data_IF_856578778259
#
_entry.id   IF_856578778259
#
_cell.length_a   1.000
_cell.length_b   1.000
_cell.length_c   1.000
_cell.angle_alpha   90.00
_cell.angle_beta   90.00
_cell.angle_gamma   90.00
#
_symmetry.space_group_name_H-M   'P 1'
#
loop_
_entity.id
_entity.type
_entity.pdbx_description
1 polymer ?
#
# COMPACT_ATOMS: atom_id res chain seq x y z
N UNK A 1 5.38 -24.39 26.43
CA UNK A 1 4.89 -24.45 24.78
C UNK A 1 5.01 -23.02 25.46
N UNK A 2 5.63 -21.97 24.20
CA UNK A 2 5.38 -20.47 24.42
C UNK A 2 4.14 -20.02 24.11
N UNK A 3 3.66 -19.45 25.32
CA UNK A 3 1.80 -18.73 24.91
C UNK A 3 2.29 -17.63 24.19
N UNK A 4 2.46 -17.56 22.74
CA UNK A 4 2.70 -16.47 21.94
C UNK A 4 1.06 -15.31 22.06
N UNK A 5 1.41 -13.82 21.89
CA UNK A 5 0.56 -12.82 21.72
C UNK A 5 -0.33 -12.97 20.52
N UNK A 6 -1.99 -13.02 20.97
CA UNK A 6 -2.69 -13.17 19.93
C UNK A 6 -2.55 -11.72 19.20
N UNK A 7 -2.65 -11.43 17.93
CA UNK A 7 -2.86 -10.00 17.52
C UNK A 7 -4.07 -9.77 16.86
N UNK A 8 -4.88 -8.89 16.48
CA UNK A 8 -5.41 -8.46 15.56
C UNK A 8 -4.67 -7.41 14.61
N UNK A 9 -4.50 -7.05 13.41
CA UNK A 9 -3.90 -6.06 12.70
C UNK A 9 -5.02 -5.25 12.24
N UNK A 10 -5.20 -3.51 12.49
CA UNK A 10 -6.22 -3.07 12.11
C UNK A 10 -5.83 -2.11 10.95
N UNK A 11 -6.61 -2.33 9.36
CA UNK A 11 -6.21 -2.52 8.47
C UNK A 11 -5.69 -2.78 7.82
N UNK A 12 -5.84 -3.37 6.47
CA UNK A 12 -5.49 -3.91 5.51
C UNK A 12 -4.72 -3.03 4.65
N UNK A 13 -4.55 -1.66 4.78
CA UNK A 13 -4.03 -0.93 4.32
C UNK A 13 -2.04 -1.43 3.82
N UNK A 14 -1.36 -0.81 2.80
CA UNK A 14 -0.38 -0.85 2.88
C UNK A 14 0.35 -1.13 4.17
N UNK A 15 0.15 -0.24 5.18
CA UNK A 15 0.94 -0.37 6.70
C UNK A 15 0.26 -1.75 7.36
N UNK A 16 -0.50 -1.51 7.19
CA UNK A 16 -1.21 -3.15 7.83
C UNK A 16 -0.69 -4.42 7.37
N UNK A 17 -0.64 -4.18 5.82
CA UNK A 17 0.45 -5.19 5.58
C UNK A 17 1.92 -5.34 5.93
N UNK A 18 2.43 -4.41 5.72
CA UNK A 18 3.70 -4.20 6.22
C UNK A 18 3.71 -4.65 7.62
N UNK A 19 2.72 -4.02 8.89
CA UNK A 19 2.83 -4.87 10.26
C UNK A 19 2.74 -6.09 10.23
N UNK A 20 2.02 -6.50 8.94
CA UNK A 20 1.75 -8.60 8.86
C UNK A 20 2.97 -8.96 8.96
N UNK A 21 4.19 -8.92 7.72
CA UNK A 21 4.96 -9.11 7.26
C UNK A 21 6.50 -9.39 8.33
N UNK A 22 6.18 -8.14 9.27
CA UNK A 22 7.61 -7.30 10.09
C UNK A 22 7.57 -8.63 11.86
N UNK A 23 5.82 -8.71 12.00
CA UNK A 23 5.80 -9.55 12.96
C UNK A 23 6.58 -10.68 13.29
N UNK A 24 7.19 -10.71 14.68
CA UNK A 24 8.17 -12.18 14.75
C UNK A 24 7.16 -13.20 15.08
N UNK A 25 7.54 -14.24 13.94
CA UNK A 25 5.62 -15.14 14.23
C UNK A 25 6.45 -16.33 15.51
N UNK A 26 7.50 -16.00 16.21
CA UNK A 26 7.85 -16.64 17.35
C UNK A 26 7.39 -16.12 18.68
N UNK A 27 6.89 -14.69 18.69
CA UNK A 27 6.38 -14.02 19.88
C UNK A 27 4.70 -13.49 19.49
N UNK A 28 4.38 -13.54 18.53
CA UNK A 28 2.81 -12.92 17.67
C UNK A 28 2.09 -14.02 16.80
N UNK A 29 0.96 -14.61 17.21
CA UNK A 29 0.27 -15.67 16.89
C UNK A 29 -0.97 -14.87 16.02
N UNK A 30 -0.95 -13.98 14.62
CA UNK A 30 -1.96 -13.37 14.10
C UNK A 30 -2.69 -14.00 13.89
N UNK A 31 -4.21 -13.65 15.00
CA UNK A 31 -5.70 -13.89 14.36
C UNK A 31 -5.85 -13.82 13.16
N UNK A 32 -5.79 -12.65 12.49
CA UNK A 32 -6.51 -12.10 11.71
C UNK A 32 -6.46 -10.25 11.60
N UNK A 33 -7.28 -9.68 10.64
CA UNK A 33 -7.59 -8.09 10.14
C UNK A 33 -8.41 -7.63 10.67
N UNK A 34 -9.02 -6.26 11.17
CA UNK A 34 -10.07 -5.89 11.27
C UNK A 34 -9.82 -4.83 10.29
N UNK A 35 -11.03 -4.52 9.64
CA UNK A 35 -11.31 -3.56 8.32
C UNK A 35 -12.45 -2.44 8.75
N UNK A 36 -12.77 -1.15 8.06
CA UNK A 36 -14.01 -0.65 8.03
C UNK A 36 -14.63 -0.73 6.60
N UNK A 37 -13.41 -0.56 5.70
CA UNK A 37 -13.80 -1.03 4.27
C UNK A 37 -14.91 -2.34 3.74
N UNK A 38 -15.64 -2.39 3.56
CA UNK A 38 -16.76 -3.02 3.09
C UNK A 38 -15.92 -4.18 2.03
N UNK A 39 -15.35 -3.86 1.05
CA UNK A 39 -14.97 -4.40 0.09
C UNK A 39 -14.02 -5.73 0.86
N UNK A 40 -13.46 -5.12 1.41
CA UNK A 40 -12.69 -6.29 2.10
C UNK A 40 -12.64 -7.44 3.01
N UNK A 41 -14.20 -6.89 3.86
CA UNK A 41 -15.00 -7.78 4.56
C UNK A 41 -14.86 -8.93 4.52
N UNK A 42 -14.96 -10.20 5.12
CA UNK A 42 -15.38 -11.43 4.61
C UNK A 42 -14.26 -12.14 3.88
N UNK A 43 -13.44 -11.40 3.55
CA UNK A 43 -11.97 -11.86 2.28
C UNK A 43 -10.96 -12.85 3.30
N UNK A 44 -10.00 -13.04 2.52
CA UNK A 44 -8.78 -13.28 3.13
C UNK A 44 -7.39 -12.99 2.90
N UNK A 45 -6.93 -12.19 4.27
CA UNK A 45 -5.14 -12.28 3.47
C UNK A 45 -4.26 -13.33 3.75
N UNK A 46 -3.36 -13.61 3.04
CA UNK A 46 -2.72 -14.65 3.25
C UNK A 46 -3.06 -15.98 4.28
N UNK A 47 -3.90 -16.55 3.99
CA UNK A 47 -4.96 -17.23 5.05
C UNK A 47 -5.64 -16.85 6.07
N UNK A 48 -5.20 -15.51 6.13
CA UNK A 48 -5.97 -14.75 7.56
C UNK A 48 -7.07 -14.21 7.18
N UNK A 49 -7.98 -14.39 8.40
CA UNK A 49 -9.62 -13.62 8.29
C UNK A 49 -9.76 -12.46 8.23
N UNK A 50 -10.50 -11.41 7.82
CA UNK A 50 -10.79 -9.81 7.18
C UNK A 50 -11.42 -9.94 8.27
N UNK A 51 -12.22 -9.22 9.58
CA UNK A 51 -13.17 -9.13 9.96
C UNK A 51 -13.35 -7.51 9.75
N UNK A 52 -14.84 -7.38 9.69
CA UNK A 52 -15.62 -5.81 10.01
C UNK A 52 -15.21 -5.69 11.55
N UNK A 53 -14.54 -4.60 11.64
CA UNK A 53 -14.07 -4.36 13.05
C UNK A 53 -15.43 -3.90 14.15
N UNK A 54 -16.78 -3.62 13.76
CA UNK A 54 -17.61 -4.18 14.45
C UNK A 54 -18.03 -5.33 15.73
N UNK A 55 -17.41 -6.47 15.13
CA UNK A 55 -16.69 -7.75 15.08
C UNK A 55 -15.93 -8.15 16.13
N UNK A 56 -15.15 -7.05 16.52
CA UNK A 56 -14.05 -7.12 17.14
C UNK A 56 -13.91 -7.54 18.70
N UNK A 57 -15.42 -7.08 19.05
CA UNK A 57 -15.50 -7.77 20.92
C UNK A 57 -16.04 -9.42 20.93
N UNK A 58 -15.70 -10.19 19.66
CA UNK A 58 -16.21 -11.55 19.28
C UNK A 58 -15.02 -12.12 19.18
N UNK A 59 -13.86 -11.79 19.00
CA UNK A 59 -12.60 -12.10 18.70
C UNK A 59 -11.87 -12.27 19.39
N UNK A 60 -11.67 -13.35 20.06
CA UNK A 60 -10.66 -13.80 21.47
C UNK A 60 -8.91 -13.21 20.52
N UNK A 61 -8.57 -11.94 21.49
CA UNK A 61 -6.84 -11.28 21.23
C UNK A 61 -6.51 -10.99 22.40
N UNK A 62 -4.73 -10.58 22.14
CA UNK A 62 -4.50 -9.85 23.61
C UNK A 62 -4.15 -8.50 23.21
N UNK A 63 -3.39 -8.51 22.17
CA UNK A 63 -3.47 -6.99 21.35
C UNK A 63 -4.06 -6.87 19.83
N UNK A 64 -4.54 -5.55 19.98
CA UNK A 64 -4.61 -4.84 18.19
C UNK A 64 -3.29 -3.78 17.87
N UNK A 65 -2.74 -4.72 16.78
CA UNK A 65 -1.60 -3.65 16.04
C UNK A 65 -2.59 -2.65 15.40
N UNK A 66 -1.66 -1.47 15.16
CA UNK A 66 -2.36 -0.17 14.78
C UNK A 66 -0.96 0.33 13.72
N UNK A 67 -1.44 0.59 12.66
CA UNK A 67 -0.06 1.46 11.95
C UNK A 67 -0.43 1.88 10.83
N UNK A 68 -0.11 3.71 10.40
CA UNK A 68 -1.12 4.05 9.16
C UNK A 68 -0.97 5.43 9.29
N UNK A 69 -1.62 6.44 8.34
CA UNK A 69 -1.80 7.61 8.59
C UNK A 69 -2.56 8.67 9.49
N UNK A 70 -3.61 7.27 9.88
CA UNK A 70 -5.32 7.58 10.43
C UNK A 70 -5.09 7.39 12.07
N UNK A 71 -3.74 7.14 12.75
CA UNK A 71 -3.79 6.37 13.88
C UNK A 71 -4.28 6.93 14.97
N UNK A 72 -4.44 7.98 15.50
CA UNK A 72 -5.38 8.85 16.03
C UNK A 72 -6.67 8.20 15.97
N UNK A 73 -7.67 8.43 15.20
CA UNK A 73 -8.67 8.13 14.20
C UNK A 73 -9.12 6.79 14.70
N UNK A 74 -8.56 5.73 14.29
CA UNK A 74 -8.23 4.48 14.76
C UNK A 74 -8.00 3.83 16.40
N UNK A 75 -7.02 4.61 17.03
CA UNK A 75 -7.22 4.24 18.56
C UNK A 75 -8.30 5.03 18.96
N UNK A 76 -8.92 6.48 18.32
CA UNK A 76 -10.74 6.74 19.36
C UNK A 76 -11.75 5.75 19.02
N UNK A 77 -11.56 5.41 17.45
CA UNK A 77 -12.25 4.06 17.21
C UNK A 77 -12.33 2.98 18.51
N UNK A 78 -11.32 2.27 18.45
CA UNK A 78 -11.17 1.16 19.32
C UNK A 78 -11.63 1.43 20.89
N UNK A 79 -11.28 2.63 21.19
CA UNK A 79 -11.55 2.86 23.04
C UNK A 79 -13.07 3.73 22.76
N UNK A 80 -13.65 4.65 22.16
CA UNK A 80 -14.80 5.08 22.43
C UNK A 80 -16.03 4.38 21.95
N UNK A 81 -15.53 3.80 20.39
CA UNK A 81 -17.23 2.90 20.24
C UNK A 81 -17.00 1.11 20.26
N UNK A 82 -15.67 0.87 20.37
CA UNK A 82 -15.52 -0.83 20.91
C UNK A 82 -15.38 -0.95 22.36
N UNK A 83 -14.64 0.04 22.88
CA UNK A 83 -14.26 0.11 24.27
C UNK A 83 -13.42 -0.85 25.05
N UNK A 84 -12.33 -0.96 23.63
CA UNK A 84 -10.95 -1.45 24.11
C UNK A 84 -10.27 -0.93 24.77
N UNK A 85 -9.35 -1.72 26.02
CA UNK A 85 -8.87 -1.53 27.31
C UNK A 85 -7.44 -0.75 25.72
N UNK A 86 -6.37 0.57 26.43
CA UNK A 86 -5.75 1.01 26.04
C UNK A 86 -4.55 0.08 26.27
N UNK A 87 -4.49 -0.90 27.07
CA UNK A 87 -3.48 -1.59 27.46
C UNK A 87 -3.32 -2.67 26.07
N UNK A 88 -4.18 -2.69 25.57
CA UNK A 88 -4.74 -4.02 24.53
C UNK A 88 -4.43 -3.01 22.89
N UNK A 89 -4.05 -1.95 22.81
CA UNK A 89 -3.67 -1.00 21.80
C UNK A 89 -1.97 -1.25 21.42
N UNK A 90 -1.41 -1.53 20.69
CA UNK A 90 -0.44 -1.42 19.77
C UNK A 90 -0.23 -0.51 19.25
N UNK A 91 0.53 0.69 18.55
CA UNK A 91 0.71 1.50 17.65
C UNK A 91 2.43 0.90 17.47
N UNK A 92 2.32 1.02 16.16
CA UNK A 92 3.68 0.78 15.42
C UNK A 92 4.04 2.01 14.39
N UNK A 93 4.67 2.91 15.19
CA UNK A 93 5.18 4.01 13.97
C UNK A 93 5.54 3.61 12.52
N UNK A 94 5.51 4.56 12.04
CA UNK A 94 6.71 4.10 10.60
C UNK A 94 7.76 3.93 10.28
N UNK A 95 8.85 4.45 11.35
CA UNK A 95 9.70 4.24 11.72
C UNK A 95 10.26 2.75 12.38
N UNK A 96 8.80 2.39 12.77
CA UNK A 96 8.82 0.74 13.31
C UNK A 96 8.88 0.08 11.98
N UNK A 97 8.50 0.62 10.94
CA UNK A 97 8.67 -0.70 9.79
C UNK A 97 9.43 -0.01 8.86
N UNK A 98 10.34 0.76 9.30
CA UNK A 98 11.24 0.92 8.46
C UNK A 98 12.17 -0.52 8.04
N UNK A 99 12.85 -0.55 6.59
CA UNK A 99 13.38 -1.59 6.44
C UNK A 99 15.17 -1.54 6.63
N UNK A 100 15.42 -2.56 6.90
CA UNK A 100 16.94 -2.85 6.91
C UNK A 100 17.70 -2.51 5.21
N UNK A 101 18.90 -2.28 6.05
CA UNK A 101 19.75 -1.80 4.61
C UNK A 101 19.62 -2.58 3.62
N UNK A 102 19.55 -3.88 3.62
CA UNK A 102 19.18 -4.87 2.53
C UNK A 102 18.20 -5.02 1.56
N UNK A 103 16.94 -4.55 2.76
CA UNK A 103 15.67 -4.73 2.26
C UNK A 103 15.72 -2.88 1.40
N UNK A 104 15.74 -2.19 1.54
CA UNK A 104 16.36 -0.94 0.91
C UNK A 104 16.76 -1.28 -0.19
N UNK A 105 17.83 -1.96 -0.12
CA UNK A 105 18.44 -2.36 -1.42
C UNK A 105 18.06 -2.75 -2.91
N UNK A 106 17.18 -3.95 -2.26
CA UNK A 106 16.83 -5.03 -3.05
C UNK A 106 15.35 -3.78 -3.70
N UNK A 107 14.57 -3.11 -2.63
CA UNK A 107 13.62 -2.15 -2.89
C UNK A 107 13.95 -1.40 -3.92
N UNK A 108 15.20 -0.71 -4.10
CA UNK A 108 16.04 0.22 -4.79
C UNK A 108 15.46 -0.15 -6.35
N UNK A 109 16.86 -1.48 -6.64
CA UNK A 109 16.49 -2.00 -7.57
C UNK A 109 15.53 -2.38 -8.40
N UNK A 110 14.58 -3.03 -7.18
CA UNK A 110 13.30 -3.15 -8.00
C UNK A 110 12.46 -1.90 -8.57
N UNK A 111 12.70 -1.03 -7.68
CA UNK A 111 11.88 0.38 -8.18
C UNK A 111 12.62 0.76 -9.75
N UNK A 112 14.19 0.76 -9.33
CA UNK A 112 14.91 1.33 -10.62
C UNK A 112 14.93 0.18 -12.23
N UNK A 113 14.42 -1.30 -11.80
CA UNK A 113 13.60 -2.09 -12.69
C UNK A 113 12.69 -1.42 -13.35
N UNK A 114 11.59 -1.66 -12.74
CA UNK A 114 10.39 -1.39 -12.74
C UNK A 114 10.03 0.47 -13.48
N UNK A 115 11.18 0.78 -13.31
CA UNK A 115 10.97 2.81 -13.65
C UNK A 115 11.97 2.35 -15.26
N UNK A 116 12.57 1.45 -15.28
CA UNK A 116 13.11 1.08 -16.61
C UNK A 116 12.27 0.19 -17.62
N UNK A 117 11.66 -0.49 -17.33
CA UNK A 117 10.22 -0.98 -17.95
C UNK A 117 9.32 0.57 -17.97
N UNK A 118 8.87 1.04 -17.39
CA UNK A 118 7.85 2.15 -17.69
C UNK A 118 8.70 3.12 -18.96
N UNK A 119 9.77 3.26 -18.64
CA UNK A 119 10.30 4.15 -19.51
C UNK A 119 10.27 3.62 -21.34
N UNK A 120 10.99 2.74 -21.31
CA UNK A 120 10.40 1.37 -22.41
C UNK A 120 9.43 1.27 -22.98
N UNK A 121 8.39 1.06 -22.36
CA UNK A 121 7.47 1.02 -22.52
C UNK A 121 6.79 2.37 -23.18
N UNK A 122 6.80 3.64 -22.40
CA UNK A 122 6.48 5.32 -23.07
C UNK A 122 7.62 5.62 -24.66
N UNK A 123 8.35 4.92 -24.60
CA UNK A 123 9.46 5.41 -25.77
C UNK A 123 8.59 4.55 -26.51
N UNK A 124 8.10 3.04 -26.54
CA UNK A 124 7.62 2.60 -27.67
C UNK A 124 6.42 3.38 -28.47
N UNK A 125 5.65 3.92 -27.36
CA UNK A 125 4.06 4.40 -27.38
C UNK A 125 3.86 5.82 -27.66
N UNK A 126 5.40 6.38 -27.57
CA UNK A 126 5.39 8.33 -28.21
C UNK A 126 4.95 8.47 -26.56
N UNK A 127 4.52 7.84 -25.18
CA UNK A 127 3.62 8.15 -24.28
C UNK A 127 4.98 9.67 -23.49
N UNK A 128 4.45 10.53 -23.29
CA UNK A 128 5.27 12.03 -22.55
C UNK A 128 4.62 11.53 -21.37
N UNK A 129 5.78 11.97 -20.25
CA UNK A 129 5.89 11.52 -19.27
C UNK A 129 6.78 12.58 -18.49
N UNK A 130 6.34 12.18 -17.03
CA UNK A 130 7.24 13.64 -16.27
C UNK A 130 7.24 12.97 -14.69
N UNK A 131 8.61 12.75 -14.08
CA UNK A 131 8.39 12.66 -12.79
C UNK A 131 7.91 13.57 -11.85
N UNK A 132 7.18 13.44 -11.01
CA UNK A 132 6.72 14.13 -9.62
C UNK A 132 7.13 13.64 -8.01
N UNK A 133 6.29 14.71 -7.21
CA UNK A 133 6.49 14.95 -5.87
C UNK A 133 7.75 14.14 -5.63
N UNK A 134 7.64 13.26 -4.67
CA UNK A 134 9.11 12.81 -4.15
C UNK A 134 9.78 12.03 -5.02
N UNK A 135 9.70 11.56 -6.14
CA UNK A 135 10.46 11.07 -6.96
C UNK A 135 11.49 12.14 -7.91
N UNK A 136 10.60 13.04 -7.95
CA UNK A 136 11.31 14.59 -9.24
C UNK A 136 12.18 14.73 -7.91
N UNK A 137 12.06 15.09 -6.66
CA UNK A 137 12.44 15.09 -5.42
C UNK A 137 13.87 14.78 -5.11
N UNK A 138 13.70 13.39 -5.46
CA UNK A 138 14.62 12.25 -5.38
C UNK A 138 16.07 12.43 -5.92
N UNK A 139 15.72 12.70 -7.31
CA UNK A 139 16.23 12.55 -8.64
C UNK A 139 17.13 14.37 -8.88
N UNK A 140 16.72 15.33 -8.06
CA UNK A 140 17.48 16.45 -7.88
C UNK A 140 18.50 16.45 -6.74
N UNK A 141 18.06 15.37 -5.42
CA UNK A 141 19.03 15.27 -4.91
C UNK A 141 19.62 14.40 -4.97
N UNK A 142 19.67 13.71 -5.83
CA UNK A 142 20.41 12.41 -6.05
C UNK A 142 20.39 11.50 -5.02
N UNK A 143 19.10 11.15 -4.48
CA UNK A 143 18.53 10.13 -3.01
C UNK A 143 18.28 8.75 -4.00
N UNK A 144 18.39 7.89 -3.07
CA UNK A 144 17.54 6.87 -4.04
C UNK A 144 16.03 6.71 -3.50
N UNK A 145 15.40 6.16 -4.72
CA UNK A 145 13.84 6.24 -4.60
C UNK A 145 13.22 5.16 -3.29
N UNK A 146 14.28 3.84 -2.98
CA UNK A 146 13.73 3.16 -1.93
C UNK A 146 13.55 3.98 -0.51
N UNK A 147 13.96 5.00 -0.63
CA UNK A 147 13.51 5.96 0.75
C UNK A 147 12.11 6.65 0.73
N UNK A 148 11.59 6.37 -0.49
CA UNK A 148 10.10 7.12 -0.39
C UNK A 148 9.39 5.63 -0.78
N UNK A 149 7.81 5.86 -0.45
CA UNK A 149 7.09 4.38 -0.74
C UNK A 149 7.08 3.71 -2.57
N UNK A 150 7.25 4.65 -3.43
CA UNK A 150 7.21 4.45 -4.69
C UNK A 150 7.35 5.70 -5.41
N UNK A 151 7.55 5.05 -6.71
CA UNK A 151 7.93 6.34 -8.00
C UNK A 151 6.68 6.91 -8.41
N UNK A 152 6.86 8.63 -8.16
CA UNK A 152 5.52 9.13 -8.91
C UNK A 152 6.21 9.62 -10.59
N UNK A 153 5.31 9.70 -10.92
CA UNK A 153 4.80 9.79 -12.73
C UNK A 153 4.11 10.44 -13.30
N UNK A 154 3.75 11.53 -14.20
CA UNK A 154 2.51 12.03 -14.31
C UNK A 154 2.50 12.14 -16.07
N UNK A 155 1.06 11.45 -16.35
CA UNK A 155 1.25 11.90 -17.74
C UNK A 155 0.01 12.53 -18.15
N UNK A 156 -0.42 12.66 -19.57
CA UNK A 156 -1.16 13.46 -19.99
C UNK A 156 -2.50 12.52 -20.21
N UNK A 157 -3.90 13.13 -19.50
CA UNK A 157 -5.03 11.91 -18.90
C UNK A 157 -5.28 11.14 -20.21
N UNK A 158 -5.57 12.15 -21.34
CA UNK A 158 -5.78 10.98 -22.85
C UNK A 158 -5.45 9.76 -22.93
N UNK A 159 -3.96 9.89 -21.95
CA UNK A 159 -2.40 8.55 -22.69
C UNK A 159 -2.94 7.51 -21.57
N UNK A 160 -3.52 7.78 -20.30
CA UNK A 160 -3.88 6.64 -18.83
C UNK A 160 -4.54 5.44 -19.72
N UNK A 161 -5.79 5.41 -20.69
CA UNK A 161 -6.37 4.32 -20.81
C UNK A 161 -5.57 3.51 -21.75
N UNK A 162 -4.28 4.14 -22.77
CA UNK A 162 -3.16 3.49 -23.27
C UNK A 162 -2.85 2.91 -22.71
N UNK A 163 -2.15 2.92 -21.39
CA UNK A 163 -1.30 2.53 -20.35
C UNK A 163 -1.81 1.45 -19.59
N UNK A 164 -3.10 2.09 -19.10
CA UNK A 164 -3.93 0.87 -18.69
C UNK A 164 -3.80 -1.03 -19.65
N UNK A 165 -4.03 -0.56 -21.12
CA UNK A 165 -4.09 -1.37 -21.90
C UNK A 165 -3.01 -1.92 -22.07
N UNK A 166 -1.50 -1.27 -22.44
CA UNK A 166 -0.02 -1.67 -22.39
C UNK A 166 0.01 -2.73 -21.41
N UNK A 167 -0.04 -1.61 -19.99
CA UNK A 167 0.28 -2.84 -18.72
C UNK A 167 -0.66 -3.97 -18.52
N UNK A 168 -2.22 -4.26 -19.31
CA UNK A 168 -2.59 -5.40 -18.85
C UNK A 168 -2.33 -6.43 -19.68
N UNK A 169 -1.51 -6.19 -20.69
CA UNK A 169 -0.96 -6.98 -22.19
C UNK A 169 0.42 -7.77 -21.43
N UNK A 170 0.87 -7.33 -20.55
CA UNK A 170 2.17 -7.78 -19.33
C UNK A 170 1.56 -8.17 -17.94
N UNK A 171 0.08 -8.22 -18.06
CA UNK A 171 -0.28 -8.73 -16.26
C UNK A 171 0.42 -9.52 -16.11
N UNK A 172 1.66 -10.29 -16.60
CA UNK A 172 1.87 -11.60 -15.87
C UNK A 172 3.40 -10.96 -14.88
N UNK A 173 3.34 -9.90 -15.13
CA UNK A 173 5.06 -9.04 -14.44
C UNK A 173 4.55 -8.36 -13.23
N UNK A 174 3.21 -7.58 -13.28
CA UNK A 174 3.54 -6.71 -11.98
C UNK A 174 1.85 -6.85 -12.20
N UNK A 175 1.14 -6.38 -10.31
CA UNK A 175 0.27 -6.02 -9.85
C UNK A 175 -0.56 -4.93 -10.46
N UNK A 176 -1.36 -4.27 -11.29
CA UNK A 176 -1.87 -3.42 -11.66
C UNK A 176 -3.36 -3.20 -10.71
N UNK A 177 -3.21 -1.64 -10.42
CA UNK A 177 -4.55 -1.10 -9.64
C UNK A 177 -4.90 0.23 -10.68
N UNK A 178 -6.29 0.65 -10.84
CA UNK A 178 -6.82 1.52 -11.45
C UNK A 178 -7.14 2.37 -10.37
N UNK A 179 -7.27 3.87 -10.17
CA UNK A 179 -7.96 5.04 -9.59
C UNK A 179 -9.24 5.58 -10.64
N UNK A 180 -10.13 5.91 -10.09
CA UNK A 180 -11.23 6.68 -10.58
C UNK A 180 -11.53 7.85 -10.11
N UNK A 181 -12.00 9.36 -10.81
CA UNK A 181 -12.20 10.37 -10.13
C UNK A 181 -13.80 10.35 -8.92
N UNK A 182 -13.98 10.26 -8.11
CA UNK A 182 -15.26 9.78 -7.37
C UNK A 182 -16.12 10.91 -7.38
N UNK A 183 -15.85 12.28 -7.78
CA UNK A 183 -16.33 13.44 -7.76
C UNK A 183 -15.82 14.14 -9.20
N UNK A 184 -16.88 14.84 -9.98
CA UNK A 184 -16.67 15.60 -10.79
C UNK A 184 -15.89 16.66 -10.36
N UNK A 185 -15.11 17.10 -11.79
CA UNK A 185 -14.09 18.35 -11.40
C UNK A 185 -14.14 19.10 -12.52
N UNK A 186 -13.97 20.53 -12.53
CA UNK A 186 -13.87 21.54 -13.93
C UNK A 186 -12.74 20.35 -15.08
N UNK A 187 -11.95 19.81 -14.94
CA UNK A 187 -11.04 19.02 -16.22
C UNK A 187 -11.69 17.78 -16.09
N UNK A 188 -12.35 17.00 -15.39
CA UNK A 188 -12.77 15.35 -14.81
C UNK A 188 -13.78 15.17 -14.80
N UNK A 189 -14.36 14.42 -14.97
CA UNK A 189 -16.15 13.73 -14.94
C UNK A 189 -15.90 12.71 -13.73
N UNK A 190 -16.90 12.77 -13.14
CA UNK A 190 -16.75 11.20 -12.09
C UNK A 190 -16.78 9.86 -13.17
N UNK A 191 -16.40 9.02 -12.64
CA UNK A 191 -15.70 7.64 -13.00
C UNK A 191 -14.66 7.89 -14.13
N UNK A 192 -14.39 8.99 -14.31
CA UNK A 192 -12.64 8.65 -15.43
C UNK A 192 -11.47 8.67 -14.44
N UNK A 193 -10.68 7.77 -15.57
CA UNK A 193 -9.71 6.81 -14.87
C UNK A 193 -8.39 8.30 -14.25
N UNK A 194 -8.22 8.16 -12.70
CA UNK A 194 -7.44 8.81 -12.15
C UNK A 194 -6.24 9.00 -11.98
N UNK A 195 -5.38 7.39 -11.98
CA UNK A 195 -4.43 7.27 -11.89
C UNK A 195 -4.13 5.67 -12.62
N UNK A 196 -2.52 5.12 -12.67
CA UNK A 196 -2.38 3.96 -12.77
C UNK A 196 -1.45 3.27 -11.77
N UNK A 197 -1.42 2.43 -11.16
CA UNK A 197 -0.39 1.88 -10.33
C UNK A 197 0.23 0.72 -10.67
N UNK A 198 1.19 0.40 -10.76
CA UNK A 198 1.96 -0.90 -11.01
C UNK A 198 2.67 -0.91 -8.94
N UNK A 199 2.48 -2.28 -9.09
CA UNK A 199 3.23 -3.17 -8.15
C UNK A 199 3.68 -4.07 -8.26
N UNK A 200 5.18 -4.40 -7.73
CA UNK A 200 5.69 -5.92 -7.79
C UNK A 200 4.39 -6.72 -7.00
N UNK A 201 4.57 -7.88 -7.94
CA UNK A 201 3.54 -9.35 -7.19
C UNK A 201 4.22 -9.74 -5.99
N UNK A 202 4.25 -9.27 -4.61
CA UNK A 202 4.67 -9.52 -3.89
C UNK A 202 4.33 -11.37 -3.26
N UNK A 203 5.62 -12.16 -3.69
CA UNK A 203 5.79 -13.70 -3.37
C UNK A 203 7.16 -12.95 -2.05
N UNK A 204 6.62 -13.19 -0.79
CA UNK A 204 7.15 -12.84 0.58
C UNK A 204 8.25 -11.69 0.68
N UNK A 205 8.81 -11.29 1.65
CA UNK A 205 9.72 -10.86 2.50
C UNK A 205 9.78 -9.10 2.13
N UNK A 206 9.33 -8.59 1.60
CA UNK A 206 9.33 -6.67 1.62
C UNK A 206 8.43 -6.18 2.57
N UNK A 207 8.55 -5.30 3.14
CA UNK A 207 7.34 -4.62 3.80
C UNK A 207 6.86 -4.01 2.81
N UNK A 208 7.42 -3.13 2.20
CA UNK A 208 6.82 -1.97 1.44
C UNK A 208 6.95 -3.02 -0.34
N UNK A 209 6.08 -2.92 -1.09
CA UNK A 209 6.12 -3.79 -2.25
C UNK A 209 6.43 -2.18 -3.41
N UNK A 210 7.70 -2.61 -4.45
CA UNK A 210 8.24 -1.45 -5.09
C UNK A 210 7.05 -0.96 -6.20
N UNK A 211 6.45 0.11 -6.22
CA UNK A 211 5.78 0.63 -7.43
C UNK A 211 5.76 1.42 -8.11
N UNK A 212 5.11 1.49 -8.95
CA UNK A 212 4.84 3.27 -9.62
C UNK A 212 3.81 3.54 -9.97
N UNK A 213 3.50 5.15 -9.24
CA UNK A 213 2.51 5.36 -9.30
C UNK A 213 1.99 6.35 -10.59
N UNK A 214 1.26 6.42 -11.85
CA UNK A 214 1.00 6.94 -13.03
C UNK A 214 -0.26 7.62 -13.04
N UNK A 215 0.26 8.96 -12.75
CA UNK A 215 -1.34 10.09 -12.40
C UNK A 215 -1.50 10.82 -13.61
N UNK A 216 -2.73 11.08 -13.83
CA UNK A 216 -3.25 12.30 -15.04
C UNK A 216 -3.19 13.37 -14.53
N UNK A 217 -2.93 13.55 -15.50
CA UNK A 217 -2.54 15.58 -16.22
C UNK A 217 -3.85 16.17 -16.76
N UNK A 218 -4.39 17.04 -16.34
CA UNK A 218 -5.08 17.78 -17.43
C UNK A 218 -4.44 18.69 -18.14
N UNK A 219 -4.84 19.05 -19.17
CA UNK A 219 -4.35 20.05 -20.24
C UNK A 219 -4.84 21.84 -19.84
#
# INVERSE_FOLDING_TARGET
>A
MSNRERVLIFGLSYHGRAVYRLLDRKIYDIVGFIENDIDKIGGKFDGKNIYHTKNINHIDFDKVIISGRNIDDMVRQLKDEFIIDKKKILVMERSDLTLNSIALEKKEKKLCEMLHYFINLSSQEDIQYWMSYSSLLALKRGEEFAKFSDIDVCVMSEQIPLICDLLNKDSGLYDITTNKYQNGTKYWEKGDLSSVSISERVNVVIAEPAGIDIMALSK
#
